data_IF_991395038546
#
_entry.id   IF_991395038546
#
_cell.length_a   1.000
_cell.length_b   1.000
_cell.length_c   1.000
_cell.angle_alpha   90.00
_cell.angle_beta   90.00
_cell.angle_gamma   90.00
#
_symmetry.space_group_name_H-M   'P 1'
#
loop_
_entity.id
_entity.type
_entity.pdbx_description
1 polymer ?
#
# COMPACT_ATOMS: atom_id res chain seq x y z
N UNK A 1 32.20 49.47 18.33
CA UNK A 1 31.20 49.05 17.38
C UNK A 1 31.29 48.20 16.17
N UNK A 2 31.56 46.70 16.11
CA UNK A 2 31.18 46.32 15.06
C UNK A 2 31.42 44.42 15.47
N UNK A 3 31.14 43.58 16.38
CA UNK A 3 31.23 42.36 16.34
C UNK A 3 30.18 41.48 16.41
N UNK A 4 28.86 42.28 16.98
CA UNK A 4 27.50 41.54 17.06
C UNK A 4 27.19 41.11 15.32
N UNK A 5 27.39 41.97 14.49
CA UNK A 5 27.01 41.98 13.21
C UNK A 5 27.46 40.45 12.75
N UNK A 6 28.77 39.91 13.20
CA UNK A 6 29.06 38.61 12.62
C UNK A 6 28.52 37.38 12.97
N UNK A 7 28.29 37.71 14.76
CA UNK A 7 27.31 36.52 14.97
C UNK A 7 25.81 36.14 14.92
N UNK A 8 25.13 37.35 13.97
CA UNK A 8 23.91 37.34 13.72
C UNK A 8 23.77 37.12 12.22
N UNK A 9 25.40 36.82 11.42
CA UNK A 9 25.20 36.40 10.28
C UNK A 9 25.24 35.10 10.26
N UNK A 10 26.29 34.13 11.19
CA UNK A 10 26.36 33.51 11.45
C UNK A 10 25.44 32.54 12.20
N UNK A 11 24.43 32.94 13.16
CA UNK A 11 23.21 32.21 13.50
C UNK A 11 22.21 32.56 12.14
N UNK A 12 22.45 33.35 11.19
CA UNK A 12 21.02 33.07 10.21
C UNK A 12 21.73 31.99 8.95
N UNK A 13 23.05 32.09 8.72
CA UNK A 13 23.31 31.05 8.25
C UNK A 13 23.15 29.60 8.58
N UNK A 14 23.19 29.68 10.31
CA UNK A 14 23.22 28.23 10.97
C UNK A 14 21.27 27.59 10.75
N UNK A 15 20.61 28.69 10.53
CA UNK A 15 19.05 28.50 10.41
C UNK A 15 18.61 28.32 9.11
N UNK A 16 19.63 29.13 8.21
CA UNK A 16 19.34 28.63 7.02
C UNK A 16 19.35 27.47 6.54
N UNK A 17 20.62 27.00 6.85
CA UNK A 17 20.73 25.42 6.90
C UNK A 17 19.85 24.27 7.40
N UNK A 18 19.41 24.76 8.80
CA UNK A 18 18.41 23.67 9.31
C UNK A 18 17.01 23.70 8.88
N UNK A 19 17.13 25.01 8.05
CA UNK A 19 15.25 25.01 7.57
C UNK A 19 15.90 24.20 6.05
N UNK A 20 17.05 24.01 5.58
CA UNK A 20 16.98 23.35 4.76
C UNK A 20 16.99 22.18 4.82
N UNK A 21 17.57 21.02 5.96
CA UNK A 21 17.67 20.07 6.17
C UNK A 21 16.10 19.43 6.51
N UNK A 22 15.47 20.29 7.39
CA UNK A 22 13.96 19.97 7.82
C UNK A 22 13.24 19.72 6.78
N UNK A 23 13.22 20.90 6.06
CA UNK A 23 12.41 20.73 4.33
C UNK A 23 12.85 19.59 3.77
N UNK A 24 13.81 19.34 3.63
CA UNK A 24 14.02 17.75 2.64
C UNK A 24 13.80 16.66 3.43
N UNK A 25 14.16 16.77 5.12
CA UNK A 25 13.45 15.38 5.63
C UNK A 25 12.08 15.19 5.36
N UNK A 26 11.73 16.30 5.17
CA UNK A 26 10.21 16.42 5.85
C UNK A 26 9.30 15.10 4.27
N UNK A 27 9.71 15.82 3.11
CA UNK A 27 9.09 14.93 1.96
C UNK A 27 9.02 13.25 2.19
N UNK A 28 10.62 13.24 2.51
CA UNK A 28 11.19 11.58 3.05
C UNK A 28 10.30 10.90 3.83
N UNK A 29 9.75 11.54 5.47
CA UNK A 29 9.07 10.86 6.65
C UNK A 29 7.82 10.95 5.64
N UNK A 30 7.40 11.42 4.66
CA UNK A 30 6.06 11.23 4.68
C UNK A 30 5.76 10.21 3.24
N UNK A 31 6.75 9.98 2.62
CA UNK A 31 7.04 9.15 1.96
C UNK A 31 7.30 7.34 2.34
N UNK A 32 7.84 7.56 3.26
CA UNK A 32 7.72 6.08 4.16
C UNK A 32 6.68 6.06 4.84
N UNK A 33 5.68 7.26 5.34
CA UNK A 33 4.43 6.98 5.80
C UNK A 33 3.63 6.43 5.05
N UNK A 34 3.82 6.69 3.78
CA UNK A 34 2.80 6.14 2.38
C UNK A 34 3.30 4.85 2.52
N UNK A 35 4.29 4.89 2.30
CA UNK A 35 4.80 3.47 1.79
C UNK A 35 4.70 2.20 2.83
N UNK A 36 4.94 2.61 4.06
CA UNK A 36 4.58 1.82 4.98
C UNK A 36 3.19 1.57 5.39
N UNK A 37 2.36 2.31 4.64
CA UNK A 37 0.56 2.28 5.15
C UNK A 37 0.08 1.56 3.54
N UNK A 38 0.78 1.45 2.06
CA UNK A 38 0.73 0.73 0.97
C UNK A 38 1.39 -0.93 1.34
N UNK A 39 2.11 -1.11 1.96
CA UNK A 39 2.88 -2.50 2.13
C UNK A 39 1.70 -3.38 2.63
N UNK A 40 1.17 -2.56 4.32
CA UNK A 40 0.12 -2.94 5.48
C UNK A 40 -1.24 -3.39 4.46
N UNK A 41 -1.58 -2.59 3.38
CA UNK A 41 -3.14 -2.68 2.57
C UNK A 41 -2.27 -3.48 1.56
N UNK A 42 -1.37 -3.90 1.08
CA UNK A 42 -0.97 -4.88 0.39
C UNK A 42 -1.03 -5.94 0.65
N UNK A 43 -0.48 -6.67 2.39
CA UNK A 43 -0.82 -7.60 2.93
C UNK A 43 -1.95 -7.88 3.40
N UNK A 44 -2.67 -7.06 3.93
CA UNK A 44 -4.35 -7.18 3.87
C UNK A 44 -4.83 -7.56 2.83
N UNK A 45 -4.77 -7.24 1.66
CA UNK A 45 -5.24 -7.52 0.21
C UNK A 45 -4.89 -9.24 0.22
N UNK A 46 -3.57 -9.59 -0.01
CA UNK A 46 -3.33 -10.76 0.40
C UNK A 46 -4.03 -11.70 1.53
N UNK A 47 -4.11 -10.89 2.46
CA UNK A 47 -4.49 -12.05 3.19
C UNK A 47 -6.21 -12.38 3.00
N UNK A 48 -6.82 -11.51 2.40
CA UNK A 48 -8.41 -11.24 2.44
C UNK A 48 -8.27 -12.59 1.12
N UNK A 49 -7.59 -12.59 0.19
CA UNK A 49 -7.45 -13.07 -0.98
C UNK A 49 -7.01 -14.58 -0.72
N UNK A 50 -6.26 -15.14 0.53
CA UNK A 50 -5.47 -16.19 0.46
C UNK A 50 -6.65 -16.97 1.89
N UNK A 51 -7.49 -15.96 2.04
CA UNK A 51 -8.78 -16.53 2.98
C UNK A 51 -9.54 -16.82 2.20
N UNK A 52 -9.92 -16.09 0.81
CA UNK A 52 -11.15 -16.57 0.02
C UNK A 52 -10.74 -17.92 -0.82
N UNK A 53 -9.35 -18.15 -0.85
CA UNK A 53 -8.82 -19.60 -2.34
C UNK A 53 -8.93 -19.92 -0.95
N UNK A 54 -8.56 -20.26 0.42
CA UNK A 54 -8.92 -21.65 1.11
C UNK A 54 -10.19 -21.99 1.28
N UNK A 55 -11.35 -21.17 1.44
CA UNK A 55 -12.65 -20.97 1.42
C UNK A 55 -12.86 -21.95 0.16
N UNK A 56 -12.73 -21.69 -0.98
CA UNK A 56 -12.92 -22.23 -2.34
C UNK A 56 -12.28 -23.57 -2.21
N UNK A 57 -10.89 -24.20 -1.56
CA UNK A 57 -10.32 -25.33 -1.57
C UNK A 57 -11.31 -26.38 -0.73
N UNK A 58 -12.00 -25.74 0.12
CA UNK A 58 -12.65 -26.03 1.50
C UNK A 58 -14.06 -26.67 1.43
N UNK A 59 -14.24 -25.88 0.35
CA UNK A 59 -16.15 -25.83 -0.02
C UNK A 59 -16.29 -25.88 -0.95
N UNK A 60 -15.32 -25.72 -1.98
CA UNK A 60 -15.54 -25.64 -3.87
C UNK A 60 -16.74 -24.18 -4.21
N UNK A 61 -16.67 -23.65 -3.48
CA UNK A 61 -17.83 -22.29 -3.62
C UNK A 61 -16.56 -21.31 -3.70
N UNK A 62 -17.24 -20.68 -5.08
CA UNK A 62 -16.78 -19.30 -5.39
C UNK A 62 -17.68 -18.46 -5.16
N UNK A 63 -17.31 -17.25 -4.39
CA UNK A 63 -17.67 -15.70 -4.18
C UNK A 63 -16.98 -14.93 -4.80
N UNK A 64 -18.08 -13.90 -5.78
CA UNK A 64 -17.93 -12.74 -5.97
C UNK A 64 -18.59 -11.67 -5.32
N UNK A 65 -17.55 -10.45 -5.03
CA UNK A 65 -18.42 -8.87 -4.52
C UNK A 65 -17.34 -8.24 -3.44
N UNK A 66 -17.72 -7.03 -2.92
CA UNK A 66 -17.06 -6.19 -2.35
C UNK A 66 -17.02 -7.12 -1.11
N UNK A 67 -15.37 -6.88 -0.33
CA UNK A 67 -15.36 -7.16 0.77
C UNK A 67 -14.31 -5.95 1.50
N UNK A 68 -15.43 -5.54 2.63
CA UNK A 68 -14.94 -4.59 3.96
C UNK A 68 -14.08 -5.12 5.03
N UNK A 69 -12.59 -4.85 4.91
CA UNK A 69 -11.48 -5.39 6.32
C UNK A 69 -11.34 -3.98 6.09
N UNK A 70 -10.66 -3.94 7.75
CA UNK A 70 -10.34 -2.28 8.11
C UNK A 70 -10.41 -0.85 7.44
N UNK A 71 -11.98 -1.18 7.38
CA UNK A 71 -12.51 0.25 6.33
C UNK A 71 -11.98 0.62 5.04
N UNK A 72 -11.59 -0.81 4.28
CA UNK A 72 -11.20 -0.67 2.75
C UNK A 72 -11.60 -1.70 2.08
N UNK A 73 -12.11 -1.10 0.89
CA UNK A 73 -13.09 -1.86 0.44
C UNK A 73 -12.55 -2.49 -0.66
N UNK A 74 -12.00 -3.89 -0.85
CA UNK A 74 -11.57 -4.87 -2.02
C UNK A 74 -12.87 -5.55 -2.60
N UNK A 75 -12.55 -5.79 -4.05
CA UNK A 75 -13.33 -6.35 -4.41
C UNK A 75 -12.58 -7.74 -5.37
N UNK A 76 -13.46 -8.76 -5.04
CA UNK A 76 -12.89 -9.79 -5.50
C UNK A 76 -13.55 -11.04 -7.15
N UNK A 77 -13.18 -10.76 -8.17
CA UNK A 77 -13.32 -11.76 -9.37
C UNK A 77 -12.93 -13.04 -10.00
N UNK A 78 -13.39 -13.55 -10.04
CA UNK A 78 -12.74 -15.51 -10.46
C UNK A 78 -13.20 -15.22 -11.51
N UNK A 79 -11.81 -16.07 -12.30
CA UNK A 79 -11.94 -15.95 -13.81
C UNK A 79 -11.37 -17.84 -13.56
N UNK A 80 -11.85 -18.78 -14.39
CA UNK A 80 -11.54 -19.63 -15.05
C UNK A 80 -10.17 -19.27 -15.92
N UNK A 81 -9.07 -20.08 -15.61
CA UNK A 81 -7.55 -20.42 -16.47
C UNK A 81 -7.71 -21.03 -17.94
N UNK A 82 -7.81 -20.76 -18.66
CA UNK A 82 -7.51 -21.72 -20.19
C UNK A 82 -6.60 -22.62 -20.43
N UNK A 83 -5.14 -22.10 -19.34
CA UNK A 83 -4.10 -23.06 -18.96
C UNK A 83 -4.13 -23.98 -17.92
N UNK A 84 -4.84 -23.52 -16.95
CA UNK A 84 -4.84 -24.66 -15.75
C UNK A 84 -6.64 -24.80 -15.30
N UNK A 85 -7.27 -26.17 -16.29
CA UNK A 85 -8.68 -26.03 -16.24
C UNK A 85 -9.49 -26.35 -14.81
N UNK A 86 -8.39 -27.48 -14.09
CA UNK A 86 -8.45 -27.30 -12.72
C UNK A 86 -8.48 -26.45 -11.96
N UNK A 87 -8.30 -25.36 -12.26
CA UNK A 87 -7.90 -23.99 -10.99
C UNK A 87 -9.27 -23.03 -11.41
N UNK A 88 -9.22 -22.23 -10.29
CA UNK A 88 -9.57 -21.06 -10.71
C UNK A 88 -8.73 -19.82 -10.03
N UNK A 89 -8.96 -18.97 -10.97
CA UNK A 89 -8.05 -17.55 -10.47
C UNK A 89 -9.29 -16.75 -9.85
N UNK A 90 -8.31 -16.43 -8.68
CA UNK A 90 -9.40 -15.62 -8.08
C UNK A 90 -8.36 -14.17 -8.38
N UNK A 91 -9.01 -12.77 -8.31
CA UNK A 91 -8.11 -11.87 -8.57
C UNK A 91 -8.91 -10.77 -7.08
N UNK A 92 -8.04 -10.11 -6.02
CA UNK A 92 -8.42 -9.25 -5.62
C UNK A 92 -8.07 -7.70 -6.09
N UNK A 93 -9.22 -6.83 -6.03
CA UNK A 93 -8.62 -5.53 -6.46
C UNK A 93 -8.89 -4.58 -5.44
N UNK A 94 -8.22 -3.71 -4.97
CA UNK A 94 -7.86 -2.45 -3.78
C UNK A 94 -7.69 -0.98 -5.23
N UNK A 95 -7.84 0.20 -4.12
CA UNK A 95 -6.94 1.49 -4.64
C UNK A 95 -5.80 1.86 -3.48
N UNK A 96 -4.89 1.97 -3.41
CA UNK A 96 -3.79 2.06 -2.83
C UNK A 96 -3.68 3.24 -1.97
N UNK A 97 -2.60 4.07 -1.36
CA UNK A 97 -3.16 5.64 -0.59
C UNK A 97 -2.34 6.65 -2.23
N UNK A 98 -1.99 5.61 -3.26
CA UNK A 98 -1.43 6.92 -4.25
C UNK A 98 -2.51 6.52 -5.42
N UNK A 99 -3.40 6.68 -5.00
CA UNK A 99 -5.04 6.67 -5.58
C UNK A 99 -4.86 5.26 -6.69
N UNK A 100 -4.07 4.43 -6.79
CA UNK A 100 -3.95 3.55 -8.08
C UNK A 100 -4.47 1.97 -7.95
N UNK A 101 -5.19 1.94 -9.00
CA UNK A 101 -5.83 1.02 -8.69
C UNK A 101 -4.80 -0.42 -8.91
N UNK A 102 -5.02 -1.65 -7.64
CA UNK A 102 -4.03 -2.50 -7.86
C UNK A 102 -4.40 -4.34 -7.53
N UNK A 103 -4.06 -4.77 -8.70
CA UNK A 103 -4.93 -6.35 -8.67
C UNK A 103 -4.10 -7.77 -7.85
N UNK A 104 -4.59 -8.54 -7.59
CA UNK A 104 -3.09 -9.09 -6.86
C UNK A 104 -4.17 -10.59 -7.44
N UNK A 105 -3.55 -11.28 -7.73
CA UNK A 105 -3.95 -12.27 -8.15
C UNK A 105 -3.31 -13.73 -7.87
N UNK A 106 -4.46 -14.91 -7.57
CA UNK A 106 -3.91 -16.37 -7.33
C UNK A 106 -4.63 -17.44 -7.80
N UNK A 107 -3.98 -18.71 -7.94
CA UNK A 107 -4.49 -20.10 -8.54
C UNK A 107 -5.63 -20.86 -7.11
N UNK A 108 -6.62 -20.99 -7.31
CA UNK A 108 -7.17 -22.08 -6.73
C UNK A 108 -7.42 -23.64 -6.89
N UNK A 109 -7.28 -24.57 -6.56
CA UNK A 109 -7.39 -25.75 -7.17
C UNK A 109 -9.21 -26.14 -6.81
N UNK A 110 -9.69 -26.40 -8.24
CA UNK A 110 -10.80 -26.55 -8.11
C UNK A 110 -11.60 -27.64 -7.00
#
# INVERSE_FOLDING_TARGET
>A
MKDNGYIYAELLAALLVLCFIISSCIPLYVQIKTDRKNAYLYMTARHVLDEQLLSVKSRGTVKEGAIVKDDVGFFISWKENPDFPLYYMGCIQYTNLKQKRVELCDLAKK
#
